data_IF_355156961834
#
_entry.id   IF_355156961834
#
_cell.length_a   1.000
_cell.length_b   1.000
_cell.length_c   1.000
_cell.angle_alpha   90.00
_cell.angle_beta   90.00
_cell.angle_gamma   90.00
#
_symmetry.space_group_name_H-M   'P 1'
#
loop_
_entity.id
_entity.type
_entity.pdbx_description
1 polymer ?
#
# COMPACT_ATOMS: atom_id res chain seq x y z
N UNK A 1 -2.69 -18.62 -13.54
CA UNK A 1 -3.17 -19.00 -12.09
C UNK A 1 -2.24 -18.03 -11.03
N UNK A 2 -3.02 -17.37 -11.01
CA UNK A 2 -2.00 -16.78 -10.03
C UNK A 2 -1.82 -17.66 -8.62
N UNK A 3 -0.88 -17.55 -8.62
CA UNK A 3 -0.64 -18.85 -7.14
C UNK A 3 -1.11 -18.43 -5.39
N UNK A 4 -1.67 -18.78 -5.40
CA UNK A 4 -2.52 -19.18 -3.52
C UNK A 4 -1.48 -19.00 -2.46
N UNK A 5 -0.22 -19.03 -3.01
CA UNK A 5 1.29 -18.78 -2.30
C UNK A 5 0.95 -16.56 -1.93
N UNK A 6 0.75 -16.25 -2.26
CA UNK A 6 0.73 -14.77 -2.58
C UNK A 6 -0.13 -14.09 -1.32
N UNK A 7 0.06 -12.90 -0.33
CA UNK A 7 -1.21 -12.70 0.32
C UNK A 7 -1.88 -11.31 -0.42
N UNK A 8 -3.04 -10.93 -0.29
CA UNK A 8 -3.70 -10.30 -1.32
C UNK A 8 -4.75 -9.73 -0.79
N UNK A 9 -5.29 -8.35 -1.27
CA UNK A 9 -6.80 -7.65 -0.85
C UNK A 9 -7.46 -7.33 -2.19
N UNK A 10 -9.01 -6.88 -1.94
CA UNK A 10 -9.53 -6.59 -2.58
C UNK A 10 -10.11 -5.34 -1.97
N UNK A 11 -9.81 -3.91 -3.03
CA UNK A 11 -10.09 -2.56 -2.65
C UNK A 11 -11.52 -2.11 -3.74
N UNK A 12 -12.35 -0.87 -3.03
CA UNK A 12 -12.71 -0.03 -4.21
C UNK A 12 -12.04 1.40 -4.62
N UNK A 13 -12.11 1.76 -5.15
CA UNK A 13 -11.71 3.43 -5.94
C UNK A 13 -11.28 4.26 -4.61
N UNK A 14 -12.22 4.47 -3.62
CA UNK A 14 -11.93 4.79 -2.38
C UNK A 14 -10.80 3.88 -1.57
N UNK A 15 -10.45 2.95 -1.36
CA UNK A 15 -9.19 2.44 -0.76
C UNK A 15 -10.30 1.33 0.32
N UNK A 16 -11.41 1.35 0.23
CA UNK A 16 -11.93 0.47 1.61
C UNK A 16 -12.11 -0.97 1.09
N UNK A 17 -11.69 -1.40 1.93
CA UNK A 17 -11.19 -3.12 1.91
C UNK A 17 -12.53 -3.73 1.68
N UNK A 18 -12.77 -4.77 0.15
CA UNK A 18 -13.48 -5.64 0.14
C UNK A 18 -13.19 -6.82 0.48
N UNK A 19 -12.32 -7.41 0.13
CA UNK A 19 -12.37 -8.91 1.00
C UNK A 19 -10.54 -9.07 0.68
N UNK A 20 -10.40 -9.97 1.64
CA UNK A 20 -9.09 -10.56 1.60
C UNK A 20 -8.58 -11.86 1.74
N UNK A 21 -7.66 -12.46 1.56
CA UNK A 21 -7.29 -13.81 1.35
C UNK A 21 -7.09 -14.36 3.16
N UNK A 22 -6.93 -15.49 3.30
CA UNK A 22 -6.76 -15.52 4.38
C UNK A 22 -4.84 -15.51 4.71
N UNK A 23 -4.24 -15.31 4.05
CA UNK A 23 -2.41 -15.39 4.40
C UNK A 23 -2.52 -13.25 4.23
N UNK A 24 -3.46 -12.46 3.83
CA UNK A 24 -3.44 -11.24 4.10
C UNK A 24 -3.56 -10.72 5.43
N UNK A 25 -5.28 -11.81 6.01
CA UNK A 25 -5.72 -11.77 7.52
C UNK A 25 -4.21 -12.11 8.36
N UNK A 26 -3.86 -13.48 8.13
CA UNK A 26 -2.88 -13.37 9.02
C UNK A 26 -1.15 -12.89 9.08
N UNK A 27 -0.96 -11.77 7.93
CA UNK A 27 0.11 -11.03 7.59
C UNK A 27 -0.49 -9.83 8.20
N UNK A 28 -1.49 -9.29 8.32
CA UNK A 28 -1.70 -8.07 9.18
C UNK A 28 -2.03 -7.79 10.60
N UNK A 29 -3.13 -8.82 10.57
CA UNK A 29 -3.42 -9.64 12.05
C UNK A 29 -4.86 -9.70 12.18
N UNK A 30 -5.69 -9.02 10.69
CA UNK A 30 -7.55 -8.98 10.37
C UNK A 30 -8.14 -10.50 10.52
N UNK A 31 -9.19 -10.51 10.90
CA UNK A 31 -10.29 -11.22 11.11
C UNK A 31 -10.70 -11.11 9.58
N UNK A 32 -10.88 -12.54 8.78
CA UNK A 32 -12.04 -12.43 7.42
C UNK A 32 -13.21 -11.38 7.68
N UNK A 33 -14.03 -11.67 8.78
CA UNK A 33 -15.27 -10.84 8.87
C UNK A 33 -14.75 -9.46 9.05
N UNK A 34 -14.08 -8.57 9.79
CA UNK A 34 -13.44 -7.61 9.57
C UNK A 34 -12.98 -6.21 8.68
N UNK A 35 -12.65 -7.27 7.38
CA UNK A 35 -11.43 -6.75 6.74
C UNK A 35 -12.75 -5.63 5.70
N UNK A 36 -13.89 -5.66 5.88
CA UNK A 36 -14.88 -4.43 5.19
C UNK A 36 -14.87 -3.07 6.06
N UNK A 37 -14.19 -3.55 7.45
CA UNK A 37 -14.88 -2.30 7.90
C UNK A 37 -12.64 -1.13 8.17
N UNK A 38 -12.31 -1.27 7.26
CA UNK A 38 -10.92 -1.05 7.12
C UNK A 38 -10.60 -0.30 5.75
N UNK A 39 -9.88 0.60 6.19
CA UNK A 39 -9.15 0.69 4.65
C UNK A 39 -7.67 0.26 4.44
N UNK A 40 -7.80 0.40 3.29
CA UNK A 40 -6.02 -0.14 2.80
C UNK A 40 -4.99 0.68 3.44
N UNK A 41 -5.08 2.30 3.65
CA UNK A 41 -4.10 2.84 3.91
C UNK A 41 -3.72 2.55 5.16
N UNK A 42 -4.90 2.14 6.46
CA UNK A 42 -4.82 1.66 7.72
C UNK A 42 -3.17 0.81 7.74
N UNK A 43 -2.82 -0.40 7.10
CA UNK A 43 -1.49 -0.98 6.83
C UNK A 43 -0.19 -0.23 6.40
N UNK A 44 -0.56 0.86 6.22
CA UNK A 44 0.80 1.84 5.71
C UNK A 44 1.15 2.36 7.23
N UNK A 45 2.43 2.26 7.29
CA UNK A 45 3.26 2.43 8.38
C UNK A 45 3.20 4.23 8.49
N UNK A 46 3.44 4.93 7.40
CA UNK A 46 3.66 6.26 7.32
C UNK A 46 2.52 6.63 6.27
N UNK A 47 2.33 7.74 6.76
CA UNK A 47 1.06 8.58 5.69
C UNK A 47 1.85 8.52 4.32
N UNK A 48 2.49 9.48 4.08
CA UNK A 48 3.27 9.67 3.02
C UNK A 48 3.77 8.48 1.62
N UNK A 49 3.76 7.25 2.56
CA UNK A 49 3.93 6.18 1.79
C UNK A 49 2.75 5.90 0.71
N UNK A 50 1.54 5.88 2.05
CA UNK A 50 0.20 5.73 0.75
C UNK A 50 0.12 6.76 0.13
N UNK A 51 0.29 7.95 0.12
CA UNK A 51 0.02 9.06 -0.92
C UNK A 51 0.87 9.30 -2.31
N UNK A 52 2.10 8.69 -2.04
CA UNK A 52 3.45 8.32 -3.21
C UNK A 52 2.81 7.11 -3.94
N UNK A 53 2.07 5.67 -3.32
CA UNK A 53 1.86 4.67 -4.20
C UNK A 53 0.74 5.32 -4.46
N UNK A 54 -0.39 5.81 -4.06
CA UNK A 54 -1.62 6.24 -4.56
C UNK A 54 -1.85 7.03 -6.10
N UNK A 55 -0.63 8.13 -5.91
CA UNK A 55 -0.27 8.27 -7.22
C UNK A 55 0.45 7.97 -8.52
N UNK A 56 1.24 6.68 -8.12
CA UNK A 56 1.52 5.64 -9.10
C UNK A 56 1.21 4.54 -9.59
N UNK A 57 -0.19 3.74 -8.75
CA UNK A 57 -0.83 2.64 -8.53
C UNK A 57 -2.58 3.40 -8.91
N UNK A 58 -2.50 4.14 -10.15
CA UNK A 58 -3.72 4.50 -10.91
C UNK A 58 -4.60 3.49 -11.64
N UNK A 59 -3.93 2.75 -12.12
CA UNK A 59 -4.27 1.53 -13.34
C UNK A 59 -3.45 0.07 -13.09
N UNK A 60 -2.09 0.45 -12.90
CA UNK A 60 -1.48 -0.90 -12.09
C UNK A 60 0.11 -0.31 -12.01
N UNK A 61 0.03 -0.68 -10.89
CA UNK A 61 1.35 -1.14 -10.18
C UNK A 61 2.24 -2.22 -10.01
N UNK A 62 3.60 -2.04 -10.16
CA UNK A 62 4.38 -3.21 -10.32
C UNK A 62 5.43 -2.71 -9.13
N UNK A 63 5.41 -3.57 -8.23
CA UNK A 63 6.61 -4.26 -7.13
C UNK A 63 6.94 -2.78 -6.35
N UNK A 64 6.06 -1.90 -5.59
CA UNK A 64 6.35 -0.57 -4.63
C UNK A 64 6.49 -1.52 -3.55
N UNK A 65 7.96 -1.19 -3.11
CA UNK A 65 8.27 -1.37 -1.88
C UNK A 65 8.36 -0.19 -0.87
N UNK A 66 7.90 -0.71 0.12
CA UNK A 66 7.20 0.02 1.33
C UNK A 66 7.13 -0.48 2.97
N UNK A 67 7.12 0.07 3.99
CA UNK A 67 7.09 0.30 5.47
C UNK A 67 5.69 -0.52 5.88
N UNK A 68 4.99 -1.22 5.96
CA UNK A 68 3.84 -1.28 6.20
C UNK A 68 4.16 -2.22 7.76
N UNK A 69 2.26 -1.67 8.49
CA UNK A 69 2.75 -2.21 9.87
C UNK A 69 1.24 -3.24 10.08
N UNK A 70 1.33 -3.96 10.97
CA UNK A 70 0.39 -5.25 11.18
C UNK A 70 -0.69 -4.06 12.39
N UNK A 71 -2.03 -4.90 12.45
CA UNK A 71 -2.69 -4.16 13.18
C UNK A 71 -2.16 -4.08 14.89
N UNK A 72 -1.33 -4.96 15.08
CA UNK A 72 -0.28 -4.63 16.72
C UNK A 72 0.71 -4.15 16.44
N UNK A 73 0.90 -3.05 15.65
CA UNK A 73 2.25 -2.27 15.64
C UNK A 73 3.40 -2.72 14.73
N UNK A 74 3.39 -3.89 14.70
CA UNK A 74 4.89 -4.42 14.48
C UNK A 74 4.73 -3.98 12.81
N UNK A 75 6.50 -3.60 12.56
CA UNK A 75 6.02 -2.92 10.93
C UNK A 75 7.58 -4.16 10.20
N UNK A 76 6.86 -4.01 9.01
CA UNK A 76 8.28 -5.13 8.26
C UNK A 76 7.94 -4.47 6.69
N UNK A 77 9.22 -4.90 6.13
CA UNK A 77 9.32 -4.29 4.54
C UNK A 77 8.18 -5.37 3.52
N UNK A 78 7.78 -4.64 2.76
CA UNK A 78 6.78 -5.55 2.25
C UNK A 78 7.31 -4.43 0.49
N UNK A 79 6.67 -5.47 -0.73
CA UNK A 79 6.84 -5.42 -1.96
C UNK A 79 5.16 -5.35 -2.22
N UNK A 80 4.58 -3.87 -2.88
CA UNK A 80 2.90 -4.20 -3.06
C UNK A 80 2.91 -4.32 -4.91
N UNK A 81 1.92 -5.13 -5.23
CA UNK A 81 1.65 -4.92 -6.54
C UNK A 81 -0.04 -4.47 -6.54
N UNK A 82 -0.58 -3.86 -7.66
CA UNK A 82 -2.06 -3.27 -7.87
C UNK A 82 -2.20 -3.86 -9.12
N UNK A 83 -3.05 -4.78 -9.52
CA UNK A 83 -3.99 -4.65 -10.62
C UNK A 83 -5.30 -4.17 -10.38
N UNK A 84 -5.92 -2.94 -11.64
CA UNK A 84 -7.42 -3.00 -11.76
C UNK A 84 -8.12 -4.04 -12.34
N UNK A 85 -9.05 -4.66 -12.10
CA UNK A 85 -10.34 -5.85 -12.52
C UNK A 85 -11.28 -4.90 -12.31
N UNK A 86 -12.65 -4.92 -13.63
CA UNK A 86 -13.42 -5.20 -14.06
C UNK A 86 -14.19 -5.84 -13.50
N UNK A 87 -15.48 -5.38 -12.42
CA UNK A 87 -16.33 -7.07 -12.05
C UNK A 87 -17.89 -5.89 -11.95
N UNK A 88 -18.52 -6.16 -12.69
CA UNK A 88 -20.26 -5.63 -12.91
C UNK A 88 -20.03 -4.20 -13.41
N UNK A 89 -19.37 -3.74 -14.23
CA UNK A 89 -18.96 -2.14 -14.48
C UNK A 89 -18.27 -1.52 -13.37
N UNK A 90 -17.49 -2.30 -12.34
CA UNK A 90 -17.47 -1.26 -10.99
C UNK A 90 -15.78 -1.72 -11.00
N UNK A 91 -14.91 -0.68 -11.19
CA UNK A 91 -13.56 -1.26 -11.01
C UNK A 91 -12.87 -1.29 -9.49
N UNK A 92 -12.36 -2.48 -9.14
CA UNK A 92 -11.94 -3.15 -8.18
C UNK A 92 -10.50 -3.47 -8.43
N UNK A 93 -9.54 -2.95 -7.23
CA UNK A 93 -8.37 -3.17 -7.00
C UNK A 93 -7.70 -4.38 -6.44
N UNK A 94 -7.03 -4.75 -6.45
CA UNK A 94 -6.20 -6.54 -6.34
C UNK A 94 -5.15 -5.57 -5.86
N UNK A 95 -5.09 -5.64 -4.57
CA UNK A 95 -3.63 -5.42 -4.35
C UNK A 95 -2.76 -6.43 -3.51
N UNK A 96 -1.42 -7.10 -4.22
CA UNK A 96 -0.91 -8.26 -3.96
C UNK A 96 0.43 -7.90 -2.92
N UNK A 97 0.57 -8.64 -2.18
CA UNK A 97 1.94 -7.78 -0.91
C UNK A 97 2.52 -9.26 -0.78
N UNK A 98 4.13 -9.35 -1.12
CA UNK A 98 5.26 -9.62 -0.90
C UNK A 98 6.14 -9.11 0.18
N UNK A 99 6.15 -10.15 1.37
CA UNK A 99 7.14 -9.52 2.52
C UNK A 99 8.31 -10.10 2.39
N UNK A 100 9.27 -8.46 2.03
CA UNK A 100 11.06 -9.04 1.92
C UNK A 100 11.30 -9.62 3.39
N UNK A 101 12.21 -10.68 3.06
CA UNK A 101 13.19 -11.49 3.89
C UNK A 101 14.33 -10.18 4.21
N UNK A 102 14.27 -9.86 5.44
CA UNK A 102 15.25 -9.10 5.73
C UNK A 102 16.62 -9.92 5.97
N UNK A 103 17.11 -9.87 4.52
CA UNK A 103 18.49 -10.26 4.19
C UNK A 103 19.20 -9.32 4.92
N UNK A 104 20.50 -9.50 6.18
CA UNK A 104 21.19 -8.24 7.08
C UNK A 104 21.40 -7.03 6.27
N UNK A 105 20.63 -6.69 5.59
CA UNK A 105 21.28 -5.59 4.42
C UNK A 105 20.39 -4.51 5.03
N UNK A 106 20.50 -3.59 5.61
CA UNK A 106 19.66 -2.42 5.94
C UNK A 106 19.10 -1.65 4.80
N UNK A 107 18.03 -1.60 4.15
CA UNK A 107 17.34 -0.52 3.09
C UNK A 107 17.17 0.85 3.84
N UNK A 108 18.01 1.59 4.85
CA UNK A 108 17.12 2.19 5.57
C UNK A 108 17.91 3.34 4.87
N UNK A 109 18.57 3.24 3.44
CA UNK A 109 18.78 4.40 2.94
C UNK A 109 17.70 4.56 1.55
N UNK A 110 17.43 5.45 1.61
CA UNK A 110 16.56 5.59 0.02
C UNK A 110 14.95 5.83 -0.04
N UNK A 111 14.60 6.28 0.94
CA UNK A 111 13.16 7.05 0.98
C UNK A 111 13.13 8.24 2.20
N UNK A 112 14.38 9.16 2.16
CA UNK A 112 14.19 10.67 2.53
C UNK A 112 14.50 11.18 1.15
N UNK A 113 13.24 11.83 0.26
CA UNK A 113 13.29 13.16 -0.38
C UNK A 113 13.45 13.92 1.25
N UNK A 114 14.87 14.44 0.47
CA UNK A 114 15.26 15.56 1.60
C UNK A 114 14.14 16.68 1.35
N UNK A 115 13.80 17.33 2.51
CA UNK A 115 12.85 18.66 3.09
C UNK A 115 12.96 19.60 2.35
N UNK A 116 13.82 19.49 1.18
CA UNK A 116 14.52 20.92 0.69
C UNK A 116 14.24 21.13 -0.61
N UNK A 117 13.03 20.36 -1.39
CA UNK A 117 12.85 20.64 -2.86
C UNK A 117 11.44 20.86 -2.87
N UNK A 118 10.67 20.71 -1.50
CA UNK A 118 8.98 21.06 -1.71
C UNK A 118 8.61 22.63 -1.34
N UNK A 119 8.93 23.67 -0.84
CA UNK A 119 8.95 24.92 -0.34
C UNK A 119 10.10 25.65 -1.32
N UNK A 120 9.27 25.90 -2.58
CA UNK A 120 9.83 27.40 -3.13
C UNK A 120 8.59 28.18 -2.90
N UNK A 121 8.44 29.55 -1.99
CA UNK A 121 7.29 29.86 -1.77
C UNK A 121 7.42 31.01 -3.23
N UNK A 122 6.14 30.86 -3.41
CA UNK A 122 5.81 31.82 -5.12
C UNK A 122 6.40 32.92 -4.50
N UNK A 123 7.18 33.67 -4.91
CA UNK A 123 7.06 35.08 -4.72
C UNK A 123 6.01 35.70 -5.40
N UNK A 124 5.68 36.08 -4.17
CA UNK A 124 4.73 37.80 -4.10
C UNK A 124 4.63 38.38 -5.59
N UNK A 125 2.76 38.47 -6.04
CA UNK A 125 2.36 39.77 -6.74
C UNK A 125 3.26 40.37 -6.17
N UNK A 126 3.63 41.83 -7.02
CA UNK A 126 4.10 43.06 -6.84
C UNK A 126 3.02 43.56 -8.15
N UNK A 127 2.37 44.55 -7.74
CA UNK A 127 1.50 46.04 -8.06
C UNK A 127 1.69 46.11 -9.45
#
# INVERSE_FOLDING_TARGET
>A
MKSEKSAFCEINVHGRLLAANQKFCSLFGYKAQEVEWHYIRDIFRYSKDWTAFIHKATSKAAHYIVRLKNRKGRSFMASISRDAIEINGKIVYRNTFQKIKDSAENPAKDCSLTEQELYEPQASIAL
#
